data_IF_607090141048
#
_entry.id   IF_607090141048
#
_cell.length_a   1.000
_cell.length_b   1.000
_cell.length_c   1.000
_cell.angle_alpha   90.00
_cell.angle_beta   90.00
_cell.angle_gamma   90.00
#
_symmetry.space_group_name_H-M   'P 1'
#
loop_
_entity.id
_entity.type
_entity.pdbx_description
1 polymer ?
#
# COMPACT_ATOMS: atom_id res chain seq x y z
N UNK A 1 35.34 -9.55 0.74
CA UNK A 1 33.50 -10.11 0.38
C UNK A 1 33.07 -8.81 1.34
N UNK A 2 32.33 -7.81 0.69
CA UNK A 2 31.87 -6.40 1.38
C UNK A 2 30.47 -7.08 2.33
N UNK A 3 30.86 -6.53 3.79
CA UNK A 3 29.84 -7.11 4.71
C UNK A 3 28.96 -5.74 4.93
N UNK A 4 27.77 -5.68 4.70
CA UNK A 4 26.63 -4.46 4.72
C UNK A 4 25.63 -5.04 5.81
N UNK A 5 25.38 -3.49 7.34
CA UNK A 5 24.61 -4.24 8.10
C UNK A 5 23.59 -3.26 7.93
N UNK A 6 22.54 -3.85 7.41
CA UNK A 6 21.49 -2.89 7.40
C UNK A 6 20.33 -2.33 8.38
N UNK A 7 20.22 -0.87 8.24
CA UNK A 7 19.81 -0.62 10.15
C UNK A 7 18.46 0.12 9.61
N UNK A 8 17.13 -0.03 9.74
CA UNK A 8 16.09 0.71 9.44
C UNK A 8 15.27 0.03 10.46
N UNK A 9 14.01 1.07 10.67
CA UNK A 9 12.61 0.79 11.68
C UNK A 9 11.66 0.65 11.07
N UNK A 10 11.13 1.78 10.77
CA UNK A 10 9.32 2.28 9.52
C UNK A 10 9.78 1.77 8.47
N UNK A 11 10.88 2.04 7.56
CA UNK A 11 11.44 1.57 6.92
C UNK A 11 12.05 0.29 6.19
N UNK A 12 11.83 -0.65 7.44
CA UNK A 12 12.30 -1.82 6.99
C UNK A 12 12.04 -2.88 5.91
N UNK A 13 10.56 -2.38 5.24
CA UNK A 13 10.21 -3.38 4.55
C UNK A 13 9.59 -2.77 3.28
N UNK A 14 10.76 -1.58 3.53
CA UNK A 14 10.32 -0.20 2.03
C UNK A 14 11.07 -1.22 0.39
N UNK A 15 10.32 -0.85 -0.59
CA UNK A 15 10.73 -1.20 -1.94
C UNK A 15 12.04 -0.98 -1.80
N UNK A 16 12.72 0.86 -1.58
CA UNK A 16 13.37 1.76 -2.01
C UNK A 16 14.67 0.91 -1.04
N UNK A 17 14.48 0.15 -0.01
CA UNK A 17 15.81 -0.61 0.61
C UNK A 17 15.83 -1.45 -0.28
N UNK A 18 15.13 -2.46 -0.12
CA UNK A 18 15.20 -3.98 -1.50
C UNK A 18 15.68 -3.07 -2.60
N UNK A 19 15.72 -2.75 -3.13
CA UNK A 19 16.21 -1.96 -4.17
C UNK A 19 17.54 -1.91 -4.46
N UNK A 20 17.81 -0.90 -3.10
CA UNK A 20 19.33 -0.25 -3.09
C UNK A 20 20.22 -1.66 -2.96
N UNK A 21 19.76 -2.65 -1.99
CA UNK A 21 20.18 -3.82 -1.80
C UNK A 21 20.82 -4.31 -2.91
N UNK A 22 19.64 -4.37 -3.62
CA UNK A 22 19.59 -5.62 -4.81
C UNK A 22 20.76 -4.89 -5.83
N UNK A 23 21.14 -3.58 -5.68
CA UNK A 23 21.90 -2.80 -6.58
C UNK A 23 23.32 -2.89 -6.36
N UNK A 24 23.55 -2.96 -4.59
CA UNK A 24 24.81 -3.71 -4.28
C UNK A 24 25.27 -5.22 -4.31
N UNK A 25 24.15 -5.72 -4.27
CA UNK A 25 24.43 -7.31 -4.67
C UNK A 25 25.10 -7.74 -5.81
N UNK A 26 24.13 -6.80 -6.63
CA UNK A 26 24.64 -7.07 -8.16
C UNK A 26 26.37 -6.05 -8.22
N UNK A 27 26.26 -5.42 -8.05
CA UNK A 27 28.07 -4.87 -8.35
C UNK A 27 28.63 -5.65 -7.31
N UNK A 28 29.00 -6.56 -6.14
CA UNK A 28 29.55 -7.11 -5.53
C UNK A 28 28.53 -8.44 -5.10
N UNK A 29 28.94 -9.90 -6.39
CA UNK A 29 28.03 -10.45 -6.06
C UNK A 29 28.41 -11.80 -4.96
N UNK A 30 29.29 -11.09 -4.19
CA UNK A 30 29.78 -12.12 -3.09
C UNK A 30 29.15 -11.56 -1.57
N UNK A 31 28.70 -10.27 -2.03
CA UNK A 31 28.47 -9.35 -0.48
C UNK A 31 27.29 -10.00 0.20
N UNK A 32 27.50 -9.54 1.67
CA UNK A 32 26.89 -10.60 2.91
C UNK A 32 26.16 -9.15 3.32
N UNK A 33 24.64 -9.58 3.91
CA UNK A 33 23.62 -8.69 4.49
C UNK A 33 23.31 -8.91 5.82
N UNK A 34 23.85 -8.32 6.79
CA UNK A 34 22.45 -8.37 8.14
C UNK A 34 21.30 -7.34 8.36
N UNK A 35 20.71 -7.50 8.93
CA UNK A 35 19.41 -6.77 9.44
C UNK A 35 19.18 -6.03 10.50
N UNK A 36 19.40 -4.81 11.25
CA UNK A 36 18.98 -4.48 12.40
C UNK A 36 18.09 -3.43 12.70
N UNK A 37 17.15 -4.01 13.34
CA UNK A 37 15.80 -2.98 13.55
C UNK A 37 16.41 -2.47 15.25
N UNK A 38 16.11 -0.98 15.31
CA UNK A 38 16.15 -0.80 16.58
C UNK A 38 14.95 -1.33 17.02
N UNK A 39 14.52 -1.53 18.51
CA UNK A 39 13.57 -1.51 19.22
C UNK A 39 12.54 -0.71 19.45
N UNK A 40 10.80 -1.10 19.57
CA UNK A 40 9.50 -0.11 19.76
C UNK A 40 9.60 0.71 20.56
N UNK A 41 10.52 0.51 21.41
CA UNK A 41 10.88 1.02 22.86
C UNK A 41 12.13 0.29 23.79
N UNK A 42 12.63 1.60 24.45
CA UNK A 42 13.83 1.23 25.20
C UNK A 42 13.92 -0.16 25.98
N UNK A 43 15.11 -0.38 26.24
CA UNK A 43 15.71 -1.98 26.64
C UNK A 43 15.23 -2.14 28.15
N UNK A 44 14.95 -0.83 28.97
CA UNK A 44 14.41 -1.14 30.03
C UNK A 44 13.14 -1.32 30.02
N UNK A 45 11.94 -1.52 28.89
CA UNK A 45 10.91 -1.61 29.50
C UNK A 45 11.13 -3.14 28.40
N UNK A 46 11.67 -3.42 27.85
CA UNK A 46 11.79 -5.34 26.84
C UNK A 46 11.06 -5.92 27.83
N UNK A 47 10.48 -7.05 26.75
CA UNK A 47 9.66 -8.06 27.22
C UNK A 47 8.31 -7.89 26.93
N UNK A 48 7.78 -8.17 25.98
CA UNK A 48 6.29 -7.65 25.33
C UNK A 48 6.01 -7.88 24.27
N UNK A 49 4.43 -7.83 23.89
CA UNK A 49 3.87 -7.78 22.58
C UNK A 49 4.68 -7.08 21.72
N UNK A 50 4.93 -5.81 22.16
CA UNK A 50 5.71 -5.21 21.13
C UNK A 50 7.75 -5.82 20.42
N UNK A 51 8.04 -6.90 20.96
CA UNK A 51 9.15 -7.44 20.75
C UNK A 51 8.80 -8.15 19.43
N UNK A 52 7.69 -9.01 19.97
CA UNK A 52 6.90 -10.27 18.72
C UNK A 52 6.58 -8.96 17.75
N UNK A 53 6.30 -8.05 17.40
CA UNK A 53 6.32 -6.91 16.77
C UNK A 53 7.12 -6.31 15.63
N UNK A 54 8.09 -6.23 16.54
CA UNK A 54 9.66 -5.76 16.05
C UNK A 54 10.20 -7.17 15.31
N UNK A 55 10.02 -8.26 15.60
CA UNK A 55 10.36 -9.53 14.84
C UNK A 55 9.80 -9.85 13.89
N UNK A 56 8.41 -9.53 13.99
CA UNK A 56 7.42 -10.01 12.58
C UNK A 56 8.12 -9.25 11.59
N UNK A 57 8.53 -7.67 12.00
CA UNK A 57 8.49 -6.89 10.79
C UNK A 57 9.84 -6.91 10.55
N UNK A 58 10.89 -7.95 11.17
CA UNK A 58 12.37 -7.90 10.70
C UNK A 58 12.12 -9.61 9.90
N UNK A 59 11.14 -10.50 10.10
CA UNK A 59 11.05 -11.61 9.05
C UNK A 59 10.49 -11.47 8.21
N UNK A 60 9.58 -10.30 8.48
CA UNK A 60 9.11 -9.65 6.70
C UNK A 60 9.82 -9.27 6.13
N UNK A 61 10.95 -8.08 6.33
CA UNK A 61 12.21 -7.69 6.17
C UNK A 61 12.96 -9.23 4.74
N UNK A 62 13.77 -9.91 5.80
CA UNK A 62 13.93 -10.78 5.36
C UNK A 62 13.46 -12.13 4.26
N UNK A 63 12.03 -12.27 4.02
CA UNK A 63 11.41 -12.56 2.91
C UNK A 63 11.39 -11.93 1.54
N UNK A 64 11.23 -11.19 1.89
CA UNK A 64 11.29 -9.54 0.69
C UNK A 64 12.55 -8.98 0.29
N UNK A 65 13.48 -9.48 1.50
CA UNK A 65 14.90 -9.11 0.57
C UNK A 65 15.79 -10.63 -0.04
N UNK A 66 14.95 -11.73 0.80
CA UNK A 66 15.59 -13.17 -0.02
C UNK A 66 14.43 -13.16 -1.29
N UNK A 67 13.56 -13.37 -1.29
CA UNK A 67 12.66 -12.90 -2.78
C UNK A 67 13.40 -12.25 -3.83
N UNK A 68 14.21 -10.92 -3.44
CA UNK A 68 14.91 -10.08 -4.12
C UNK A 68 16.63 -11.01 -4.54
N UNK A 69 16.86 -11.89 -3.80
CA UNK A 69 17.61 -12.43 -4.11
C UNK A 69 19.16 -12.18 -2.96
N UNK A 70 18.56 -11.56 -2.67
CA UNK A 70 19.34 -11.06 -0.97
C UNK A 70 19.41 -12.15 0.05
N UNK A 71 20.59 -12.55 0.10
CA UNK A 71 20.45 -13.56 1.37
C UNK A 71 20.61 -12.46 2.46
N UNK A 72 19.99 -12.57 4.02
CA UNK A 72 19.95 -12.07 5.45
C UNK A 72 20.66 -13.03 6.53
N UNK A 73 22.25 -12.78 6.52
CA UNK A 73 22.55 -14.15 7.37
C UNK A 73 22.39 -14.04 8.85
N UNK A 74 21.84 -12.47 8.64
CA UNK A 74 21.47 -12.28 10.64
C UNK A 74 20.31 -11.56 10.37
N UNK A 75 20.08 -11.36 11.35
CA UNK A 75 18.76 -10.43 12.08
C UNK A 75 18.78 -9.86 13.38
N UNK A 76 19.04 -8.84 13.64
CA UNK A 76 18.89 -8.42 15.58
C UNK A 76 18.01 -7.43 15.47
N UNK A 77 17.28 -7.33 16.81
CA UNK A 77 16.52 -6.13 17.79
C UNK A 77 17.52 -5.30 18.15
N UNK A 78 17.62 -3.92 18.78
CA UNK A 78 18.69 -3.01 19.23
C UNK A 78 18.34 -2.62 20.01
N UNK A 79 18.40 -2.09 20.86
CA UNK A 79 18.01 -0.26 21.62
C UNK A 79 17.26 0.15 20.43
N UNK A 80 16.38 1.19 21.37
CA UNK A 80 15.20 1.92 20.42
C UNK A 80 15.43 2.96 19.87
N UNK A 81 17.22 3.69 20.63
CA UNK A 81 17.86 4.53 19.89
C UNK A 81 19.01 3.84 19.11
N UNK A 82 18.79 4.27 17.54
CA UNK A 82 19.26 4.23 16.32
C UNK A 82 20.76 3.83 16.74
N UNK A 83 21.29 4.89 17.20
CA UNK A 83 23.16 5.13 17.37
C UNK A 83 23.35 4.45 18.57
N UNK A 84 22.50 3.74 19.24
CA UNK A 84 22.98 2.98 20.77
C UNK A 84 22.77 1.66 20.16
N UNK A 85 21.66 1.14 19.27
CA UNK A 85 21.79 0.17 18.62
C UNK A 85 22.72 -0.60 17.75
N UNK A 86 23.22 0.18 16.84
CA UNK A 86 24.31 0.62 15.74
C UNK A 86 25.80 0.11 16.76
N UNK A 87 25.93 0.60 17.66
CA UNK A 87 27.02 0.92 18.55
C UNK A 87 26.92 -0.66 19.75
N UNK A 88 25.85 -1.21 20.02
CA UNK A 88 25.78 -2.55 20.63
C UNK A 88 26.05 -3.49 19.37
N UNK A 89 25.58 -3.10 18.21
CA UNK A 89 25.93 -4.50 17.47
C UNK A 89 27.51 -4.67 16.98
N UNK A 90 27.91 -3.68 16.76
CA UNK A 90 29.29 -3.43 16.16
C UNK A 90 30.34 -3.74 17.91
N UNK A 91 30.02 -3.50 19.15
CA UNK A 91 30.69 -3.90 20.08
C UNK A 91 30.85 -5.39 19.90
N UNK A 92 29.60 -6.25 19.63
CA UNK A 92 29.61 -7.32 20.09
C UNK A 92 30.08 -8.14 18.60
N UNK A 93 30.37 -7.77 17.51
CA UNK A 93 30.62 -8.09 16.15
C UNK A 93 31.87 -7.21 15.75
N UNK A 94 33.10 -7.32 16.33
CA UNK A 94 33.65 -6.76 16.18
C UNK A 94 34.03 -7.27 14.59
N UNK A 95 34.30 -6.11 14.15
CA UNK A 95 34.80 -6.20 12.16
C UNK A 95 33.91 -7.33 11.70
N UNK A 96 32.91 -7.16 12.27
CA UNK A 96 31.76 -8.14 11.34
C UNK A 96 31.00 -7.20 10.24
N UNK A 97 30.93 -5.85 9.84
CA UNK A 97 30.90 -5.10 8.72
C UNK A 97 31.61 -3.80 8.48
N UNK A 98 31.41 -3.87 6.97
CA UNK A 98 32.52 -2.94 6.18
C UNK A 98 31.68 -1.87 5.52
N UNK A 99 30.56 -1.68 5.60
CA UNK A 99 29.24 -0.75 5.51
C UNK A 99 27.90 -0.75 6.15
N UNK A 100 27.13 0.47 6.89
CA UNK A 100 26.21 0.42 6.57
C UNK A 100 25.36 1.25 6.13
N UNK A 101 23.96 0.11 5.72
CA UNK A 101 23.17 0.60 4.82
C UNK A 101 21.97 1.61 5.88
N UNK A 102 21.83 2.80 5.94
CA UNK A 102 20.99 3.15 6.73
C UNK A 102 19.33 3.85 5.99
N UNK A 103 18.75 2.87 6.62
CA UNK A 103 17.21 3.46 5.74
C UNK A 103 16.42 4.27 6.51
N UNK A 104 16.22 5.55 6.07
CA UNK A 104 14.76 6.89 6.92
C UNK A 104 14.00 6.94 5.72
N UNK A 105 12.89 7.17 6.71
CA UNK A 105 12.23 8.29 5.84
C UNK A 105 12.18 9.54 5.47
N UNK A 106 11.67 9.99 4.24
CA UNK A 106 12.21 11.37 4.04
C UNK A 106 12.62 12.55 4.21
N UNK A 107 12.76 13.66 3.92
CA UNK A 107 13.34 14.94 4.63
C UNK A 107 11.93 15.35 4.60
N UNK A 108 11.80 16.52 6.09
CA UNK A 108 10.66 16.73 6.40
C UNK A 108 10.06 15.77 7.53
N UNK A 109 9.63 14.66 7.88
CA UNK A 109 9.36 13.92 8.50
C UNK A 109 10.18 12.83 9.63
N UNK A 110 11.42 12.46 8.53
CA UNK A 110 12.31 11.87 9.58
C UNK A 110 12.85 12.22 10.71
N UNK A 111 12.70 11.08 11.58
CA UNK A 111 13.57 11.64 13.20
C UNK A 111 14.85 11.17 13.08
N UNK A 112 15.22 10.39 12.16
CA UNK A 112 16.10 10.28 12.07
C UNK A 112 17.38 10.90 11.61
N UNK A 113 16.98 11.61 10.36
CA UNK A 113 17.70 12.72 9.72
C UNK A 113 17.41 13.99 10.57
N UNK A 114 16.33 14.34 11.28
CA UNK A 114 16.46 15.40 12.43
C UNK A 114 17.34 15.23 13.30
N UNK A 115 17.76 13.77 14.12
CA UNK A 115 18.77 13.31 14.82
C UNK A 115 20.37 13.19 14.22
N UNK A 116 20.73 13.55 12.78
CA UNK A 116 21.84 13.75 12.17
C UNK A 116 22.49 11.92 11.93
N UNK A 117 21.59 11.26 12.16
CA UNK A 117 21.93 9.56 12.47
C UNK A 117 22.90 9.06 11.26
N UNK A 118 22.62 9.50 10.02
CA UNK A 118 23.54 9.19 9.06
C UNK A 118 24.54 9.83 8.81
N UNK A 119 25.33 10.96 9.02
CA UNK A 119 26.07 11.78 9.85
C UNK A 119 27.17 11.26 11.45
N UNK A 120 26.27 11.05 11.91
CA UNK A 120 26.78 10.49 13.20
C UNK A 120 27.39 9.13 13.50
N UNK A 121 26.58 8.74 12.88
CA UNK A 121 26.98 6.95 12.31
C UNK A 121 27.93 7.33 11.56
N UNK A 122 28.44 7.56 10.61
CA UNK A 122 29.48 7.29 9.90
C UNK A 122 30.82 8.25 10.90
N UNK A 123 30.85 9.32 11.41
CA UNK A 123 31.70 9.99 12.44
C UNK A 123 32.10 8.92 13.39
N UNK A 124 31.20 8.32 14.35
CA UNK A 124 31.39 7.78 15.32
C UNK A 124 32.07 6.55 14.58
N UNK A 125 31.46 5.65 14.05
CA UNK A 125 31.52 4.19 13.92
C UNK A 125 32.91 3.95 12.47
N UNK A 126 33.38 5.02 12.03
CA UNK A 126 34.54 4.83 10.99
C UNK A 126 33.75 4.47 9.86
N UNK A 127 32.60 3.75 9.78
CA UNK A 127 31.78 2.54 8.54
C UNK A 127 31.70 3.69 7.55
N UNK A 128 31.63 3.42 6.35
CA UNK A 128 30.89 4.16 5.23
C UNK A 128 29.25 3.75 5.60
N UNK A 129 28.54 5.40 5.20
CA UNK A 129 27.49 5.25 5.67
C UNK A 129 26.51 5.29 4.57
N UNK A 130 26.00 4.35 3.43
CA UNK A 130 25.19 4.29 2.43
C UNK A 130 23.49 5.23 3.07
N UNK A 131 23.07 5.95 2.46
CA UNK A 131 22.13 6.35 2.59
C UNK A 131 20.78 6.34 1.83
N UNK A 132 19.50 5.59 2.60
CA UNK A 132 18.77 5.22 2.04
C UNK A 132 17.31 5.83 2.20
N UNK A 133 16.90 6.43 1.61
CA UNK A 133 15.27 7.43 1.80
C UNK A 133 14.51 6.59 1.25
N UNK A 134 13.73 6.25 2.44
CA UNK A 134 12.29 5.49 1.26
C UNK A 134 10.92 6.07 1.83
N UNK A 135 10.55 6.16 0.15
CA UNK A 135 9.33 6.63 -0.11
C UNK A 135 8.35 6.02 0.61
N UNK A 136 7.41 6.97 1.68
CA UNK A 136 6.64 5.81 2.22
C UNK A 136 5.99 5.29 1.02
N UNK A 137 5.10 4.10 1.56
CA UNK A 137 4.36 3.59 1.02
C UNK A 137 2.95 4.48 1.14
N UNK A 138 2.78 5.12 0.19
CA UNK A 138 1.52 6.18 0.66
C UNK A 138 0.26 5.06 1.05
N UNK A 139 -0.35 5.57 2.06
CA UNK A 139 -1.33 5.05 2.37
C UNK A 139 -2.43 5.09 1.57
N UNK A 140 -3.15 4.15 1.45
CA UNK A 140 -4.72 4.39 0.54
C UNK A 140 -5.46 4.37 1.80
N UNK A 141 -6.33 5.85 1.52
CA UNK A 141 -7.15 6.07 2.61
C UNK A 141 -8.44 5.81 1.79
N UNK A 142 -9.51 5.31 2.73
CA UNK A 142 -10.73 5.82 2.17
C UNK A 142 -12.30 6.49 2.36
N UNK A 143 -13.11 7.00 1.24
CA UNK A 143 -14.21 7.91 2.42
C UNK A 143 -15.12 7.71 1.76
N UNK A 144 -16.62 7.83 1.95
CA UNK A 144 -17.60 8.48 1.13
C UNK A 144 -17.22 9.45 -0.05
N UNK A 145 -17.77 9.50 -1.02
CA UNK A 145 -17.95 10.46 -1.79
C UNK A 145 -18.57 11.44 -1.41
N UNK A 146 -18.50 12.75 -1.59
CA UNK A 146 -19.43 14.03 -1.23
C UNK A 146 -19.95 14.37 -2.96
N UNK A 147 -20.89 15.48 -2.01
CA UNK A 147 -21.51 16.51 -3.67
C UNK A 147 -20.52 16.96 -4.51
N UNK A 148 -19.51 17.36 -3.72
CA UNK A 148 -18.38 18.20 -4.29
C UNK A 148 -17.01 17.45 -4.84
N UNK A 149 -17.28 16.11 -4.68
CA UNK A 149 -16.87 14.67 -5.53
C UNK A 149 -16.97 14.84 -6.94
N UNK A 150 -17.77 15.16 -7.55
CA UNK A 150 -18.67 15.39 -8.59
C UNK A 150 -17.77 15.37 -9.70
N UNK A 151 -17.24 16.53 -10.23
CA UNK A 151 -16.12 17.26 -11.36
C UNK A 151 -14.73 15.90 -11.17
N UNK A 152 -14.29 15.48 -10.22
CA UNK A 152 -13.06 14.52 -10.04
C UNK A 152 -13.89 13.26 -10.26
N UNK A 153 -14.47 12.50 -9.91
CA UNK A 153 -15.21 11.05 -10.01
C UNK A 153 -15.57 11.41 -11.92
N UNK A 154 -16.17 11.83 -12.58
CA UNK A 154 -16.35 12.08 -13.47
C UNK A 154 -15.57 12.44 -14.60
N UNK A 155 -14.42 12.99 -14.50
CA UNK A 155 -13.14 13.23 -14.81
C UNK A 155 -12.54 11.72 -15.14
N UNK A 156 -12.54 10.68 -13.94
CA UNK A 156 -11.64 9.57 -13.63
C UNK A 156 -12.64 8.68 -14.40
N UNK A 157 -14.03 8.26 -14.50
CA UNK A 157 -14.62 7.60 -15.21
C UNK A 157 -14.58 8.28 -16.65
N UNK A 158 -14.59 9.40 -17.27
CA UNK A 158 -14.33 9.71 -18.60
C UNK A 158 -13.40 9.26 -19.15
N UNK A 159 -11.80 9.75 -18.39
CA UNK A 159 -10.39 8.75 -18.63
C UNK A 159 -10.52 7.27 -18.73
N UNK A 160 -11.46 6.90 -18.24
CA UNK A 160 -11.32 5.03 -17.59
C UNK A 160 -12.59 4.85 -18.75
N UNK A 161 -13.25 5.59 -19.85
CA UNK A 161 -14.26 5.19 -20.84
C UNK A 161 -15.24 4.44 -20.05
N UNK A 162 -15.94 5.35 -18.74
CA UNK A 162 -16.91 4.83 -18.46
C UNK A 162 -18.41 5.87 -18.37
N UNK A 163 -19.39 5.90 -18.25
CA UNK A 163 -20.62 6.23 -18.28
C UNK A 163 -20.29 7.53 -17.55
N UNK A 164 -20.35 8.48 -17.67
CA UNK A 164 -21.05 9.77 -16.59
C UNK A 164 -22.38 10.27 -16.45
N UNK A 165 -22.38 10.65 -15.29
CA UNK A 165 -23.75 10.98 -15.04
C UNK A 165 -23.55 12.73 -14.64
N UNK A 166 -24.56 13.32 -15.31
CA UNK A 166 -25.06 14.67 -14.73
C UNK A 166 -25.28 15.25 -13.53
N UNK A 167 -25.35 16.63 -13.21
CA UNK A 167 -25.06 16.89 -11.92
C UNK A 167 -26.49 16.40 -11.01
N UNK A 168 -27.65 16.22 -11.85
CA UNK A 168 -28.58 15.74 -11.13
C UNK A 168 -28.82 14.63 -10.36
N UNK A 169 -27.73 13.53 -11.47
CA UNK A 169 -28.02 12.16 -11.30
C UNK A 169 -26.86 11.93 -10.24
N UNK A 170 -26.05 12.78 -10.19
CA UNK A 170 -25.20 12.83 -9.18
C UNK A 170 -25.48 12.96 -8.09
N UNK A 171 -26.65 14.34 -7.71
CA UNK A 171 -27.00 14.55 -5.94
C UNK A 171 -27.99 13.25 -6.00
N UNK A 172 -28.76 12.66 -7.04
CA UNK A 172 -29.32 11.60 -6.44
C UNK A 172 -28.88 10.24 -6.30
N UNK A 173 -27.84 9.76 -6.61
CA UNK A 173 -26.75 8.65 -6.71
C UNK A 173 -25.90 9.07 -5.49
N UNK A 174 -25.74 10.02 -4.98
CA UNK A 174 -25.01 10.12 -4.00
C UNK A 174 -25.60 10.34 -2.39
N UNK A 175 -27.19 11.20 -2.69
CA UNK A 175 -28.01 11.27 -1.07
C UNK A 175 -28.80 9.83 -1.02
N UNK A 176 -28.79 9.28 -1.99
CA UNK A 176 -29.60 8.05 -2.39
C UNK A 176 -29.02 6.80 -0.62
N UNK A 177 -29.86 6.47 -0.15
CA UNK A 177 -29.39 5.87 1.12
C UNK A 177 -29.23 4.56 0.90
N UNK A 178 -29.56 3.52 -0.23
CA UNK A 178 -29.47 2.18 -1.08
C UNK A 178 -28.07 2.68 -1.81
N UNK A 179 -27.18 3.88 -2.00
CA UNK A 179 -25.99 3.68 -2.77
C UNK A 179 -24.74 3.81 -1.64
N UNK A 180 -23.28 3.59 -1.78
CA UNK A 180 -22.09 4.11 -1.67
C UNK A 180 -21.86 4.39 -2.52
N UNK A 181 -21.00 5.73 -2.81
CA UNK A 181 -19.93 5.97 -3.72
C UNK A 181 -18.60 6.28 -2.86
N UNK A 182 -17.77 5.24 -3.44
CA UNK A 182 -16.33 5.24 -2.30
C UNK A 182 -14.92 5.61 -3.29
N UNK A 183 -14.11 6.48 -2.51
CA UNK A 183 -13.37 6.82 -3.49
C UNK A 183 -11.82 6.52 -2.25
N UNK A 184 -10.87 6.18 -3.16
CA UNK A 184 -9.87 5.72 -2.77
C UNK A 184 -8.70 7.02 -2.83
N UNK A 185 -8.26 7.62 -2.18
CA UNK A 185 -7.35 8.73 -1.85
C UNK A 185 -5.78 8.35 -1.69
N UNK A 186 -4.78 9.21 -2.01
CA UNK A 186 -3.38 9.01 -1.78
C UNK A 186 -2.58 9.89 -2.10
N UNK A 187 -1.85 11.10 -0.31
CA UNK A 187 -1.74 11.57 -0.73
C UNK A 187 -2.73 13.11 -0.66
N UNK A 188 -3.98 12.47 -0.30
CA UNK A 188 -5.28 13.54 -0.47
C UNK A 188 -5.43 13.79 -1.98
N UNK A 189 -4.85 13.19 -3.03
CA UNK A 189 -4.96 13.04 -3.94
C UNK A 189 -6.34 11.92 -5.01
N UNK A 190 -7.25 11.79 -5.37
CA UNK A 190 -8.46 11.00 -5.74
C UNK A 190 -7.54 10.22 -6.35
N UNK A 191 -7.29 8.73 -6.03
CA UNK A 191 -6.66 7.67 -6.97
C UNK A 191 -7.54 6.66 -7.71
N UNK A 192 -8.83 6.41 -7.05
CA UNK A 192 -9.67 5.49 -7.68
C UNK A 192 -11.27 5.81 -6.93
N UNK A 193 -12.16 5.21 -7.70
CA UNK A 193 -13.68 5.35 -6.91
C UNK A 193 -14.73 4.26 -7.66
N UNK A 194 -15.48 3.74 -6.45
CA UNK A 194 -16.57 2.49 -6.97
C UNK A 194 -17.75 3.12 -6.33
N UNK A 195 -18.61 2.28 -7.14
CA UNK A 195 -19.90 2.59 -6.94
C UNK A 195 -20.47 1.29 -5.70
N UNK A 196 -21.04 1.24 -5.01
CA UNK A 196 -21.91 -0.37 -4.49
C UNK A 196 -23.26 0.31 -4.24
N UNK A 197 -24.23 -0.46 -4.59
CA UNK A 197 -25.67 -0.09 -4.03
C UNK A 197 -26.56 -1.60 -3.59
N UNK A 198 -27.31 -1.12 -2.91
CA UNK A 198 -28.19 -2.36 -2.24
C UNK A 198 -29.72 -1.47 -2.15
N UNK A 199 -30.75 -2.39 -2.90
CA UNK A 199 -31.89 -2.32 -2.99
C UNK A 199 -32.52 -3.10 -2.02
N UNK A 200 -32.09 -3.37 -0.53
CA UNK A 200 -32.87 -4.71 0.37
C UNK A 200 -32.82 -6.26 0.32
N UNK A 201 -32.80 -6.34 -1.17
CA UNK A 201 -32.58 -7.67 -1.90
C UNK A 201 -31.04 -7.86 -2.22
N UNK A 202 -31.11 -7.40 -3.35
CA UNK A 202 -29.39 -7.81 -4.15
C UNK A 202 -28.30 -6.44 -3.96
N UNK A 203 -27.35 -6.44 -3.71
CA UNK A 203 -26.32 -5.50 -4.68
C UNK A 203 -25.32 -5.76 -5.00
N UNK A 204 -24.96 -4.49 -6.23
CA UNK A 204 -24.36 -4.47 -7.13
C UNK A 204 -23.09 -3.39 -6.66
N UNK A 205 -21.82 -4.31 -7.68
CA UNK A 205 -20.64 -3.37 -7.15
C UNK A 205 -20.15 -2.81 -9.05
N UNK A 206 -20.29 -1.76 -9.05
CA UNK A 206 -20.30 -0.64 -10.67
C UNK A 206 -19.45 0.19 -10.82
N UNK A 207 -19.28 0.80 -11.51
CA UNK A 207 -18.21 2.17 -12.27
C UNK A 207 -17.33 2.17 -11.09
N UNK A 208 -16.32 1.15 -11.05
CA UNK A 208 -14.65 0.86 -10.40
C UNK A 208 -14.11 1.48 -11.35
N UNK A 209 -12.93 2.53 -11.08
CA UNK A 209 -11.95 3.26 -11.74
C UNK A 209 -10.60 3.58 -11.22
N UNK A 210 -9.90 3.55 -12.11
CA UNK A 210 -8.43 4.23 -11.01
C UNK A 210 -7.68 4.64 -11.77
N UNK A 211 -7.10 5.72 -11.88
CA UNK A 211 -6.34 6.90 -12.37
C UNK A 211 -4.91 5.58 -13.45
N UNK A 212 -4.56 6.10 -14.76
CA UNK A 212 -3.96 5.26 -15.11
C UNK A 212 -2.54 4.92 -14.26
N UNK A 213 -1.84 6.20 -13.77
CA UNK A 213 -0.87 6.18 -12.75
C UNK A 213 -0.88 5.44 -11.80
N UNK A 214 -1.84 4.75 -11.55
CA UNK A 214 -1.94 4.10 -9.73
C UNK A 214 -2.83 2.31 -10.32
N UNK A 215 -2.89 1.87 -11.19
CA UNK A 215 -3.24 0.53 -11.70
C UNK A 215 -2.60 -0.55 -11.29
N UNK A 216 -2.86 -1.36 -11.19
CA UNK A 216 -1.81 -2.72 -10.55
C UNK A 216 -1.00 -2.40 -9.73
N UNK A 217 -1.63 -1.53 -8.77
CA UNK A 217 -1.11 -1.28 -7.60
C UNK A 217 -1.65 -2.08 -6.39
N UNK A 218 -3.32 -2.72 -6.52
CA UNK A 218 -3.99 -3.12 -5.65
C UNK A 218 -5.46 -2.12 -5.52
N UNK A 219 -5.03 -0.93 -5.69
CA UNK A 219 -6.16 0.07 -5.60
C UNK A 219 -7.88 -0.67 -6.14
N UNK A 220 -7.81 -0.67 -7.09
CA UNK A 220 -9.16 -1.53 -7.25
C UNK A 220 -9.95 -2.37 -6.32
N UNK A 221 -8.94 -3.72 -5.95
CA UNK A 221 -9.34 -4.44 -5.32
C UNK A 221 -9.17 -4.13 -3.77
N UNK A 222 -8.52 -3.01 -3.14
CA UNK A 222 -9.47 -2.35 -1.71
C UNK A 222 -10.35 -1.81 -2.31
N UNK A 223 -10.88 -1.21 -2.79
CA UNK A 223 -12.16 -0.59 -3.64
C UNK A 223 -13.27 -1.39 -3.44
N UNK A 224 -12.96 -2.43 -3.80
CA UNK A 224 -14.07 -3.92 -3.82
C UNK A 224 -14.10 -4.50 -2.09
N UNK A 225 -13.08 -4.51 -1.90
CA UNK A 225 -12.82 -5.22 -0.36
C UNK A 225 -13.70 -4.35 0.59
N UNK A 226 -13.84 -2.69 0.72
CA UNK A 226 -14.41 -2.00 1.44
C UNK A 226 -15.99 -1.44 0.81
N UNK A 227 -16.16 -1.54 -0.59
CA UNK A 227 -17.53 -2.15 -0.48
C UNK A 227 -17.96 -2.86 -0.40
N UNK A 228 -17.86 -4.08 -0.64
CA UNK A 228 -18.27 -5.27 0.10
C UNK A 228 -18.60 -5.39 1.41
N UNK A 229 -17.19 -4.94 2.37
CA UNK A 229 -17.32 -4.68 3.56
C UNK A 229 -18.36 -3.99 4.18
N UNK A 230 -19.07 -2.75 3.48
CA UNK A 230 -19.93 -1.80 3.59
C UNK A 230 -21.44 -2.55 3.53
N UNK A 231 -21.36 -3.27 2.33
CA UNK A 231 -23.16 -3.68 1.58
C UNK A 231 -23.11 -5.23 3.11
N UNK A 232 -21.68 -5.51 3.47
CA UNK A 232 -22.02 -6.76 4.23
C UNK A 232 -22.62 -6.34 5.50
N UNK A 233 -22.65 -5.22 5.95
CA UNK A 233 -22.66 -4.44 7.06
C UNK A 233 -24.37 -3.90 6.84
N UNK A 234 -25.06 -3.84 5.86
CA UNK A 234 -25.86 -3.43 5.69
C UNK A 234 -27.02 -5.00 4.86
N UNK A 235 -26.46 -6.19 5.47
CA UNK A 235 -27.16 -7.53 5.78
C UNK A 235 -27.11 -8.09 4.59
N UNK A 236 -26.31 -7.57 3.71
CA UNK A 236 -25.90 -8.55 2.21
C UNK A 236 -25.32 -9.73 2.45
N UNK A 237 -25.57 -10.64 1.92
CA UNK A 237 -24.60 -11.51 1.54
C UNK A 237 -24.30 -11.84 -0.04
N UNK A 238 -24.33 -11.40 -1.05
CA UNK A 238 -24.18 -11.81 -2.68
C UNK A 238 -24.07 -10.22 -3.04
N UNK A 239 -23.06 -10.52 -3.70
CA UNK A 239 -22.54 -9.23 -4.15
C UNK A 239 -22.56 -9.35 -5.75
N UNK A 240 -23.76 -8.61 -6.52
CA UNK A 240 -23.27 -8.68 -7.99
C UNK A 240 -22.93 -7.69 -8.87
N UNK A 241 -21.81 -7.56 -10.09
CA UNK A 241 -21.14 -7.32 -10.87
C UNK A 241 -21.22 -7.74 -12.24
N UNK A 242 -21.59 -6.58 -13.26
CA UNK A 242 -21.62 -6.51 -14.90
C UNK A 242 -19.94 -6.09 -14.84
N UNK A 243 -19.79 -6.77 -16.15
CA UNK A 243 -18.64 -6.53 -16.99
C UNK A 243 -18.40 -6.90 -18.26
N UNK A 244 -18.26 -6.27 -18.94
CA UNK A 244 -17.87 -6.91 -20.37
C UNK A 244 -16.70 -7.74 -20.77
N UNK A 245 -17.26 -9.02 -21.48
CA UNK A 245 -16.60 -9.96 -21.62
C UNK A 245 -15.44 -9.56 -22.47
N UNK A 246 -14.91 -8.46 -22.95
CA UNK A 246 -13.88 -7.79 -23.75
C UNK A 246 -12.93 -6.66 -22.70
N UNK A 247 -13.70 -6.52 -21.37
CA UNK A 247 -12.49 -6.01 -20.42
C UNK A 247 -11.56 -6.90 -19.77
N UNK A 248 -10.50 -7.45 -20.23
CA UNK A 248 -9.93 -8.32 -20.07
C UNK A 248 -9.21 -8.26 -18.52
N UNK A 249 -8.85 -7.05 -18.54
CA UNK A 249 -8.47 -6.81 -17.13
C UNK A 249 -9.17 -6.71 -15.76
N UNK A 250 -10.80 -5.97 -16.65
CA UNK A 250 -11.71 -5.97 -15.28
C UNK A 250 -12.23 -7.66 -15.09
N UNK A 251 -12.22 -8.52 -16.08
CA UNK A 251 -12.27 -10.13 -15.71
C UNK A 251 -11.56 -10.50 -14.87
N UNK A 252 -10.10 -10.28 -15.07
CA UNK A 252 -9.20 -11.24 -14.36
C UNK A 252 -9.06 -10.03 -12.70
N UNK A 253 -9.54 -9.16 -12.41
CA UNK A 253 -9.25 -8.53 -11.04
C UNK A 253 -10.59 -9.41 -10.77
N UNK A 254 -12.30 -9.35 -11.29
CA UNK A 254 -13.56 -10.21 -10.40
C UNK A 254 -12.67 -11.62 -10.08
N UNK A 255 -12.00 -12.44 -10.77
CA UNK A 255 -11.74 -13.99 -10.62
C UNK A 255 -10.60 -13.72 -9.73
N UNK A 256 -9.59 -13.29 -9.30
CA UNK A 256 -9.01 -12.83 -8.29
C UNK A 256 -9.65 -12.58 -6.94
N UNK A 257 -10.81 -11.91 -7.27
CA UNK A 257 -11.79 -11.77 -5.74
C UNK A 257 -12.35 -12.44 -5.57
N UNK A 258 -12.83 -13.67 -6.01
CA UNK A 258 -13.39 -14.89 -6.17
C UNK A 258 -14.78 -14.61 -6.93
N UNK A 259 -14.57 -13.98 -7.35
CA UNK A 259 -16.15 -13.90 -8.35
C UNK A 259 -16.40 -14.77 -9.51
N UNK A 260 -17.81 -15.70 -9.58
CA UNK A 260 -17.70 -16.19 -10.64
C UNK A 260 -18.66 -16.18 -11.46
N UNK A 261 -18.37 -16.57 -12.86
CA UNK A 261 -19.56 -16.20 -14.15
C UNK A 261 -20.95 -16.67 -13.85
N UNK A 262 -21.83 -16.61 -13.51
CA UNK A 262 -23.52 -16.82 -13.70
C UNK A 262 -24.41 -16.20 -14.07
N UNK A 263 -24.65 -17.45 -15.68
CA UNK A 263 -25.32 -16.99 -16.31
C UNK A 263 -25.06 -16.23 -17.55
N UNK A 264 -25.13 -16.47 -18.80
CA UNK A 264 -24.54 -15.39 -19.87
C UNK A 264 -25.33 -14.43 -20.63
N UNK A 265 -26.75 -13.99 -20.00
CA UNK A 265 -27.82 -13.33 -20.84
C UNK A 265 -27.74 -11.91 -19.80
N UNK A 266 -27.19 -10.83 -20.47
CA UNK A 266 -27.95 -9.64 -19.85
C UNK A 266 -28.78 -8.89 -20.60
N UNK A 267 -29.74 -8.30 -20.29
CA UNK A 267 -30.69 -7.48 -21.11
C UNK A 267 -31.07 -6.41 -20.67
N UNK A 268 -31.14 -4.98 -21.48
CA UNK A 268 -31.10 -3.55 -21.38
C UNK A 268 -32.18 -3.26 -22.30
N UNK A 269 -32.99 -2.76 -21.39
CA UNK A 269 -34.10 -1.84 -21.90
C UNK A 269 -33.83 0.09 -21.29
N UNK A 270 -33.92 0.95 -22.35
CA UNK A 270 -34.04 1.98 -22.09
C UNK A 270 -35.72 2.50 -21.83
N UNK A 271 -35.81 2.99 -20.40
CA UNK A 271 -37.05 3.75 -20.54
C UNK A 271 -37.32 4.75 -20.88
N UNK A 272 -37.47 5.63 -21.58
CA UNK A 272 -37.96 6.71 -22.23
C UNK A 272 -38.85 7.63 -21.04
N UNK A 273 -38.54 8.92 -21.03
CA UNK A 273 -38.52 9.94 -20.07
C UNK A 273 -40.28 10.17 -20.43
N UNK A 274 -40.87 9.76 -21.40
CA UNK A 274 -42.00 9.86 -21.61
C UNK A 274 -42.80 10.54 -22.57
N UNK A 275 -41.83 11.54 -23.18
CA UNK A 275 -41.60 13.00 -23.88
C UNK A 275 -42.05 12.71 -25.33
N UNK A 276 -42.37 11.50 -26.05
CA UNK A 276 -42.77 11.21 -27.13
C UNK A 276 -44.40 10.46 -27.08
N UNK A 277 -45.25 10.90 -26.90
CA UNK A 277 -46.70 10.91 -27.25
C UNK A 277 -47.38 11.80 -27.13
N UNK A 278 -47.13 12.11 -28.33
CA UNK A 278 -48.10 13.35 -29.32
C UNK A 278 -48.90 12.26 -30.43
#
# INVERSE_FOLDING_TARGET
MPRYLIVADQTVTSPDLVARASQLARAEPDSTFSLLLPALLPSHIRGGPFDAVTRGRAEQAKRLLGAAGIEVARTAVGDAAPLLAIEDELSERPDAYDTIILCTLPEGISRWLRMNVHGEAAERFGLPVVHVEARMATRLEFRRATLHDHERIQALWDESRLDTVDEHEWDTLITSPGAIVLVAEEEGALVGAIVGTFDGWRAYVYHVAVVPGRRRRGVAKALFDEAQAHLAREGNRIVYVMVNEENEGGMALLHSLGYRQQGDIVMVNEIGDGSDAD
#
